data_IF_001054511530
#
_entry.id   IF_001054511530
#
_cell.length_a   1.000
_cell.length_b   1.000
_cell.length_c   1.000
_cell.angle_alpha   90.00
_cell.angle_beta   90.00
_cell.angle_gamma   90.00
#
_symmetry.space_group_name_H-M   'P 1'
#
loop_
_entity.id
_entity.type
_entity.pdbx_description
1 polymer ?
#
# COMPACT_ATOMS: atom_id res chain seq x y z
N UNK A 1 55.64 24.33 -12.92
CA UNK A 1 54.19 24.56 -13.81
C UNK A 1 53.66 24.18 -12.58
N UNK A 2 53.28 25.23 -11.55
CA UNK A 2 52.08 24.66 -10.99
C UNK A 2 50.74 25.35 -11.36
N UNK A 3 50.07 24.49 -11.68
CA UNK A 3 48.51 24.50 -11.90
C UNK A 3 47.66 24.92 -11.20
N UNK A 4 47.13 26.46 -11.37
CA UNK A 4 46.49 27.13 -9.91
C UNK A 4 45.05 26.00 -10.17
N UNK A 5 44.82 25.84 -8.81
CA UNK A 5 43.18 25.34 -8.81
C UNK A 5 42.20 26.58 -8.93
N UNK A 6 41.31 25.99 -10.16
CA UNK A 6 40.14 27.16 -10.54
C UNK A 6 39.54 27.31 -9.39
N UNK A 7 39.15 28.59 -9.19
CA UNK A 7 37.42 28.90 -8.20
C UNK A 7 36.69 28.35 -8.06
N UNK A 8 36.41 27.17 -6.79
CA UNK A 8 35.39 26.64 -6.64
C UNK A 8 34.31 27.89 -6.46
N UNK A 9 33.59 27.44 -7.43
CA UNK A 9 32.24 28.36 -7.90
C UNK A 9 31.41 28.71 -6.25
N UNK A 10 31.49 29.14 -5.28
CA UNK A 10 30.41 28.28 -3.74
C UNK A 10 29.06 28.55 -4.27
N UNK A 11 27.88 27.99 -4.79
CA UNK A 11 26.80 27.93 -5.27
C UNK A 11 25.99 28.36 -3.99
N UNK A 12 25.04 29.57 -4.35
CA UNK A 12 24.36 30.40 -3.65
C UNK A 12 23.56 29.40 -2.69
N UNK A 13 23.22 29.40 -1.93
CA UNK A 13 22.36 28.84 -0.72
C UNK A 13 21.14 28.80 -1.34
N UNK A 14 20.37 29.23 -2.02
CA UNK A 14 18.81 29.33 -2.66
C UNK A 14 18.85 28.41 -4.04
N UNK A 15 20.12 28.03 -4.33
CA UNK A 15 20.15 27.10 -5.41
C UNK A 15 20.98 25.46 -4.72
N UNK A 16 21.47 25.30 -4.23
CA UNK A 16 21.59 24.17 -2.84
C UNK A 16 20.47 23.67 -2.38
N UNK A 17 19.55 24.66 -2.16
CA UNK A 17 18.26 24.63 -1.57
C UNK A 17 17.07 23.87 -2.34
N UNK A 18 17.22 24.86 -3.43
CA UNK A 18 15.76 24.24 -4.68
C UNK A 18 16.55 23.11 -5.36
N UNK A 19 17.96 22.50 -5.18
CA UNK A 19 18.75 21.13 -5.75
C UNK A 19 18.05 20.25 -4.88
N UNK A 20 18.59 20.29 -3.38
CA UNK A 20 17.85 19.66 -2.65
C UNK A 20 16.86 19.36 -1.97
N UNK A 21 15.31 20.71 -2.45
CA UNK A 21 14.32 19.96 -2.18
C UNK A 21 13.65 19.53 -3.76
N UNK A 22 13.97 19.63 -4.86
CA UNK A 22 13.70 19.00 -5.81
C UNK A 22 14.15 17.43 -6.03
N UNK A 23 15.13 17.01 -5.38
CA UNK A 23 15.40 15.40 -5.45
C UNK A 23 14.98 15.00 -3.94
N UNK A 24 14.80 15.79 -3.04
CA UNK A 24 13.51 15.45 -1.97
C UNK A 24 12.11 14.86 -2.55
N UNK A 25 12.03 15.99 -3.22
CA UNK A 25 10.38 15.25 -3.26
C UNK A 25 10.21 14.77 -4.47
N UNK A 26 11.16 14.28 -5.59
CA UNK A 26 11.20 13.31 -6.45
C UNK A 26 11.65 12.27 -5.58
N UNK A 27 12.00 11.36 -4.58
CA UNK A 27 11.96 10.46 -3.89
C UNK A 27 10.66 10.09 -3.04
N UNK A 28 10.39 11.03 -2.46
CA UNK A 28 9.14 11.09 -1.51
C UNK A 28 7.83 10.96 -2.45
N UNK A 29 7.79 11.61 -3.26
CA UNK A 29 6.33 11.52 -4.37
C UNK A 29 6.06 10.41 -4.93
N UNK A 30 7.14 9.37 -4.87
CA UNK A 30 7.25 8.13 -5.63
C UNK A 30 6.86 7.03 -4.29
N UNK A 31 7.66 7.00 -3.17
CA UNK A 31 6.92 6.06 -1.90
C UNK A 31 5.59 6.58 -1.94
N UNK A 32 5.26 8.03 -1.74
CA UNK A 32 3.56 8.12 -1.53
C UNK A 32 2.94 8.02 -2.15
N UNK A 33 3.45 7.44 -3.61
CA UNK A 33 2.12 6.83 -4.72
C UNK A 33 2.10 5.57 -4.57
N UNK A 34 3.36 4.80 -4.59
CA UNK A 34 2.90 3.11 -3.67
C UNK A 34 2.44 3.00 -2.54
N UNK A 35 2.69 3.84 -1.78
CA UNK A 35 1.77 3.84 -0.14
C UNK A 35 0.74 4.02 -0.58
N UNK A 36 0.30 4.75 -1.28
CA UNK A 36 -1.37 5.54 -1.16
C UNK A 36 -2.05 4.56 -2.11
N UNK A 37 -1.67 3.92 -2.95
CA UNK A 37 -2.06 2.64 -3.84
C UNK A 37 -2.49 1.67 -3.44
N UNK A 38 -1.55 1.59 -2.55
CA UNK A 38 -1.53 -0.11 -1.71
C UNK A 38 -2.50 0.55 -0.51
N UNK A 39 -2.60 1.59 0.19
CA UNK A 39 -3.60 1.96 1.20
C UNK A 39 -5.52 2.51 -0.03
N UNK A 40 -5.62 2.74 -0.50
CA UNK A 40 -6.64 2.43 -1.51
C UNK A 40 -7.75 1.38 -1.57
N UNK A 41 -6.21 0.43 -1.90
CA UNK A 41 -6.98 -1.07 -2.58
C UNK A 41 -7.02 -1.77 -0.88
N UNK A 42 -6.51 -1.73 -0.05
CA UNK A 42 -6.70 -2.18 1.38
C UNK A 42 -7.65 -2.16 2.41
N UNK A 43 -8.12 -0.17 2.24
CA UNK A 43 -9.56 0.58 2.41
C UNK A 43 -10.93 0.26 1.93
N UNK A 44 -10.68 -0.21 0.11
CA UNK A 44 -11.79 -0.55 -0.78
C UNK A 44 -11.97 -2.09 -0.03
N UNK A 45 -10.98 -3.35 0.07
CA UNK A 45 -11.03 -4.98 0.83
C UNK A 45 -12.02 -4.55 1.88
N UNK A 46 -10.93 -3.92 2.77
CA UNK A 46 -11.41 -3.73 4.25
C UNK A 46 -13.18 -3.22 4.30
N UNK A 47 -13.49 -1.34 3.65
CA UNK A 47 -14.81 -1.56 3.48
C UNK A 47 -15.49 -2.72 2.82
N UNK A 48 -15.38 -2.90 1.82
CA UNK A 48 -16.30 -4.36 1.66
C UNK A 48 -16.57 -5.33 2.38
N UNK A 49 -15.47 -5.77 3.22
CA UNK A 49 -15.69 -7.13 4.66
C UNK A 49 -16.42 -6.65 5.58
N UNK A 50 -16.04 -5.32 6.05
CA UNK A 50 -16.54 -4.67 7.32
C UNK A 50 -17.82 -4.83 7.11
N UNK A 51 -18.75 -3.55 5.84
CA UNK A 51 -20.02 -3.63 5.67
C UNK A 51 -20.91 -5.03 5.95
N UNK A 52 -20.39 -6.54 5.55
CA UNK A 52 -20.88 -7.45 6.29
C UNK A 52 -20.62 -8.23 7.58
N UNK A 53 -19.42 -8.07 7.91
CA UNK A 53 -18.70 -7.99 9.24
C UNK A 53 -19.92 -7.67 10.55
N UNK A 54 -19.91 -5.94 10.40
CA UNK A 54 -21.14 -5.15 10.64
C UNK A 54 -22.69 -5.95 11.02
N UNK A 55 -22.86 -5.88 9.54
CA UNK A 55 -24.25 -6.55 9.23
C UNK A 55 -24.60 -7.69 10.38
N UNK A 56 -23.72 -8.95 10.04
CA UNK A 56 -23.98 -9.99 10.78
C UNK A 56 -23.65 -9.64 12.21
N UNK A 57 -22.77 -9.04 12.63
CA UNK A 57 -22.51 -8.67 14.15
C UNK A 57 -24.30 -8.15 14.76
N UNK A 58 -24.67 -7.30 13.99
CA UNK A 58 -26.11 -6.56 14.53
C UNK A 58 -27.38 -7.51 14.03
N UNK A 59 -27.17 -8.54 13.05
CA UNK A 59 -28.38 -9.09 13.01
C UNK A 59 -29.35 -9.70 14.24
N UNK A 60 -28.58 -10.50 14.85
CA UNK A 60 -29.23 -11.18 16.45
C UNK A 60 -29.93 -10.23 16.92
N UNK A 61 -29.18 -8.92 16.98
CA UNK A 61 -29.57 -8.08 18.38
C UNK A 61 -30.96 -7.00 17.50
N UNK A 62 -31.08 -7.21 16.26
CA UNK A 62 -31.96 -6.21 15.43
C UNK A 62 -33.48 -6.38 15.58
N UNK A 63 -34.02 -5.23 15.93
CA UNK A 63 -35.19 -5.02 15.84
C UNK A 63 -35.92 -5.38 14.31
N UNK A 64 -36.94 -5.65 14.08
CA UNK A 64 -37.66 -5.82 13.05
C UNK A 64 -37.59 -4.67 12.35
N UNK A 65 -37.94 -3.55 12.93
CA UNK A 65 -38.02 -1.49 11.63
C UNK A 65 -36.24 -1.75 11.31
N UNK A 66 -35.51 -2.20 12.16
CA UNK A 66 -33.88 -2.41 11.48
C UNK A 66 -33.93 -3.09 10.82
N UNK A 67 -34.35 -4.28 10.83
CA UNK A 67 -34.42 -5.53 9.75
C UNK A 67 -34.79 -5.19 8.35
N UNK A 68 -35.89 -4.50 8.74
CA UNK A 68 -36.54 -4.01 6.90
C UNK A 68 -35.72 -2.51 6.55
N UNK A 69 -34.88 -2.18 7.61
CA UNK A 69 -34.15 -0.85 7.24
C UNK A 69 -32.85 -1.74 6.17
N UNK A 70 -32.07 -2.84 6.49
CA UNK A 70 -30.97 -3.52 6.37
C UNK A 70 -31.44 -4.11 5.31
N UNK A 71 -32.80 -4.51 4.81
CA UNK A 71 -33.31 -5.17 3.77
C UNK A 71 -33.67 -4.44 2.45
N UNK A 72 -34.57 -3.40 2.99
CA UNK A 72 -34.43 -1.76 1.92
C UNK A 72 -33.56 -1.94 1.56
N UNK A 73 -32.52 -1.42 2.18
CA UNK A 73 -30.28 -1.04 1.75
C UNK A 73 -29.89 -2.08 0.47
N UNK A 74 -30.46 -3.02 0.33
CA UNK A 74 -30.32 -4.23 -0.32
C UNK A 74 -29.17 -5.62 -0.02
N UNK A 75 -28.98 -5.44 1.27
CA UNK A 75 -28.31 -6.58 2.06
C UNK A 75 -29.56 -7.31 2.40
N UNK A 76 -29.49 -8.90 1.71
CA UNK A 76 -29.96 -9.68 1.92
C UNK A 76 -29.06 -11.09 2.47
N UNK A 77 -29.66 -11.45 3.53
CA UNK A 77 -28.64 -12.67 4.58
C UNK A 77 -29.18 -13.59 3.51
N UNK A 78 -27.78 -14.98 3.33
CA UNK A 78 -27.87 -16.11 2.79
C UNK A 78 -27.57 -17.56 3.06
N UNK A 79 -28.34 -17.94 3.37
CA UNK A 79 -28.65 -19.04 4.63
C UNK A 79 -27.88 -17.96 5.94
N UNK A 80 -28.38 -17.17 6.58
CA UNK A 80 -27.99 -16.89 7.42
C UNK A 80 -26.78 -16.03 7.84
N UNK A 81 -26.26 -16.00 7.19
CA UNK A 81 -24.69 -15.03 7.12
C UNK A 81 -24.91 -13.81 5.97
N UNK A 82 -24.47 -12.91 6.28
CA UNK A 82 -23.98 -11.80 5.21
C UNK A 82 -22.63 -11.56 4.48
N UNK A 83 -23.56 -12.53 2.83
CA UNK A 83 -22.13 -12.74 2.21
C UNK A 83 -21.70 -11.41 0.80
N UNK A 84 -20.71 -11.40 0.81
CA UNK A 84 -20.36 -10.93 -0.32
C UNK A 84 -20.14 -11.30 -1.55
N UNK A 85 -21.34 -10.89 -2.04
CA UNK A 85 -22.16 -11.09 -3.72
C UNK A 85 -20.96 -11.22 -4.50
N UNK A 86 -20.97 -12.17 -5.54
CA UNK A 86 -19.90 -12.79 -6.56
C UNK A 86 -19.39 -11.35 -7.06
N UNK A 87 -20.67 -10.13 -7.62
CA UNK A 87 -19.89 -9.30 -8.03
C UNK A 87 -18.97 -8.15 -7.33
N UNK A 88 -19.14 -8.35 -6.08
CA UNK A 88 -18.39 -7.50 -5.02
C UNK A 88 -17.22 -8.21 -4.89
N UNK A 89 -16.95 -9.78 -4.69
CA UNK A 89 -15.71 -10.30 -4.59
C UNK A 89 -14.90 -10.25 -5.97
N UNK A 90 -15.53 -9.92 -7.28
CA UNK A 90 -14.71 -9.59 -8.37
C UNK A 90 -14.49 -8.27 -8.52
N UNK A 91 -14.52 -7.75 -8.17
CA UNK A 91 -14.68 -6.06 -7.92
C UNK A 91 -13.02 -5.87 -7.16
N UNK A 92 -13.32 -6.64 -5.94
CA UNK A 92 -11.86 -6.59 -4.70
C UNK A 92 -10.98 -7.29 -5.45
N UNK A 93 -11.18 -8.48 -6.23
CA UNK A 93 -9.84 -8.80 -6.92
C UNK A 93 -9.20 -7.87 -8.00
N UNK A 94 -9.91 -7.54 -8.61
CA UNK A 94 -9.43 -6.75 -9.85
C UNK A 94 -8.70 -5.00 -9.12
N UNK A 95 -9.37 -5.00 -8.19
CA UNK A 95 -8.81 -3.83 -7.50
C UNK A 95 -7.28 -3.80 -6.92
N UNK A 96 -6.98 -5.45 -5.92
CA UNK A 96 -5.88 -5.59 -5.52
C UNK A 96 -5.02 -6.25 -7.16
N UNK A 97 -5.14 -6.86 -7.52
CA UNK A 97 -4.59 -6.54 -9.00
C UNK A 97 -4.21 -5.61 -9.48
N UNK A 98 -4.86 -4.15 -9.80
CA UNK A 98 -4.31 -3.06 -10.22
C UNK A 98 -3.50 -2.47 -9.71
N UNK A 99 -3.76 -2.80 -7.93
CA UNK A 99 -2.73 -2.12 -6.95
C UNK A 99 -1.14 -3.06 -7.23
N UNK A 100 -0.84 -4.27 -7.50
CA UNK A 100 0.26 -5.19 -7.27
C UNK A 100 0.53 -4.59 -8.88
N UNK A 101 -0.15 -4.57 -9.62
CA UNK A 101 1.11 -4.08 -11.06
C UNK A 101 1.57 -3.00 -10.99
N UNK A 102 0.27 -2.01 -9.97
CA UNK A 102 0.98 -0.79 -9.86
C UNK A 102 2.35 -0.50 -9.07
N UNK A 103 2.08 -1.38 -7.84
CA UNK A 103 3.79 -1.44 -7.05
C UNK A 103 4.83 -1.84 -7.87
N UNK A 104 4.69 -3.31 -8.74
CA UNK A 104 5.75 -3.72 -9.53
C UNK A 104 6.15 -2.62 -10.55
N UNK A 105 5.31 -1.86 -10.74
CA UNK A 105 5.52 -0.98 -11.93
C UNK A 105 6.62 0.05 -11.48
N UNK A 106 6.34 0.59 -10.27
CA UNK A 106 6.79 1.33 -9.22
C UNK A 106 8.18 1.52 -9.08
N UNK A 107 7.95 0.02 -8.31
CA UNK A 107 9.72 -0.47 -7.75
C UNK A 107 10.71 -0.82 -8.80
N UNK A 108 10.35 -1.19 -10.10
CA UNK A 108 11.06 -1.41 -11.18
C UNK A 108 11.55 0.03 -11.81
N UNK A 109 10.95 1.16 -11.50
CA UNK A 109 10.88 2.14 -11.64
C UNK A 109 12.46 2.77 -10.80
N UNK A 110 11.88 2.61 -9.40
CA UNK A 110 12.71 2.97 -7.92
C UNK A 110 14.06 1.68 -8.10
N UNK A 111 14.13 1.46 -9.05
CA UNK A 111 15.32 0.31 -9.22
C UNK A 111 16.18 0.73 -10.26
N UNK A 112 15.66 1.30 -11.07
CA UNK A 112 16.39 1.97 -12.25
C UNK A 112 17.01 3.71 -11.62
N UNK A 113 16.01 3.88 -10.60
CA UNK A 113 16.54 5.09 -10.27
C UNK A 113 17.83 5.20 -8.92
N UNK A 114 17.52 4.12 -8.46
CA UNK A 114 19.31 3.41 -7.22
C UNK A 114 19.96 2.78 -8.19
N UNK A 115 19.89 2.79 -9.40
CA UNK A 115 20.97 1.73 -10.13
C UNK A 115 22.44 1.86 -9.85
N UNK A 116 22.92 3.55 -10.11
CA UNK A 116 24.39 3.46 -9.68
C UNK A 116 24.36 3.14 -8.31
N UNK A 117 23.81 3.15 -7.27
CA UNK A 117 24.07 2.82 -5.74
C UNK A 117 23.89 1.74 -5.83
N UNK A 118 22.98 0.69 -6.16
CA UNK A 118 23.35 -0.53 -5.99
C UNK A 118 24.87 -1.51 -6.84
N UNK A 119 24.95 -0.80 -8.03
CA UNK A 119 26.40 -0.74 -8.92
C UNK A 119 27.24 -0.77 -7.78
N UNK A 120 27.72 0.11 -6.91
CA UNK A 120 28.62 0.88 -6.36
C UNK A 120 28.96 0.19 -5.38
N UNK A 121 27.81 -0.67 -4.59
CA UNK A 121 27.24 -1.49 -2.93
C UNK A 121 27.96 -2.93 -3.97
N UNK A 122 27.78 -3.39 -5.27
CA UNK A 122 27.90 -4.71 -5.63
C UNK A 122 29.43 -4.72 -5.71
N UNK A 123 30.36 -3.48 -6.53
CA UNK A 123 31.63 -3.49 -6.99
C UNK A 123 32.38 -3.61 -5.17
N UNK A 124 31.73 -3.17 -4.05
CA UNK A 124 32.76 -3.47 -3.03
C UNK A 124 32.39 -4.40 -2.43
N UNK A 125 31.56 -5.45 -3.01
CA UNK A 125 31.63 -6.97 -2.61
C UNK A 125 29.89 -7.65 -2.15
N UNK A 126 28.87 -6.77 -1.98
CA UNK A 126 27.68 -7.16 -1.96
C UNK A 126 27.22 -7.68 -2.26
N UNK A 127 26.46 -9.09 -1.95
CA UNK A 127 25.90 -9.63 -2.29
C UNK A 127 24.31 -9.53 -3.10
N UNK A 128 23.78 -10.39 -3.81
CA UNK A 128 22.94 -10.31 -4.61
C UNK A 128 21.63 -10.77 -3.70
N UNK A 129 21.79 -11.46 -2.87
CA UNK A 129 20.72 -11.84 -1.93
C UNK A 129 20.92 -10.99 -0.63
N UNK A 130 21.56 -9.80 -0.30
CA UNK A 130 21.87 -8.78 0.38
C UNK A 130 20.79 -6.98 -0.24
N UNK A 131 20.42 -7.46 -1.48
CA UNK A 131 19.87 -6.26 -2.41
C UNK A 131 18.38 -6.74 -2.73
N UNK A 132 18.11 -8.28 -2.49
CA UNK A 132 16.91 -8.66 -2.38
C UNK A 132 16.06 -8.60 -0.99
N UNK A 133 17.15 -8.70 -0.06
CA UNK A 133 16.80 -8.69 1.31
C UNK A 133 16.35 -7.11 1.78
N UNK A 134 17.12 -6.08 1.20
CA UNK A 134 16.64 -4.41 1.30
C UNK A 134 15.24 -3.96 0.27
N UNK A 135 14.81 -4.60 -0.41
CA UNK A 135 13.59 -4.36 -1.14
C UNK A 135 12.59 -5.50 -0.55
N UNK A 136 13.02 -6.33 0.03
CA UNK A 136 11.61 -6.99 1.02
C UNK A 136 11.28 -6.41 2.02
N UNK A 137 12.69 -5.97 2.87
CA UNK A 137 12.35 -4.85 3.81
C UNK A 137 11.27 -4.23 3.57
N UNK A 138 12.19 -3.17 2.56
CA UNK A 138 11.45 -1.76 2.07
C UNK A 138 10.09 -2.05 2.03
N UNK A 139 9.59 -3.14 1.13
CA UNK A 139 8.05 -3.94 0.83
C UNK A 139 7.34 -4.09 1.93
N UNK A 140 8.23 -4.63 2.98
CA UNK A 140 7.00 -4.79 4.16
C UNK A 140 6.90 -4.14 5.21
N UNK A 141 7.62 -2.59 5.22
CA UNK A 141 7.92 -1.94 5.56
C UNK A 141 6.05 -0.69 5.11
N UNK A 142 6.18 -0.60 3.61
CA UNK A 142 5.24 -0.10 3.12
C UNK A 142 3.69 -0.97 2.96
N UNK A 143 3.90 -2.23 3.18
CA UNK A 143 2.44 -3.78 3.36
C UNK A 143 2.34 -3.30 4.95
N UNK A 144 3.33 -2.91 6.08
CA UNK A 144 2.84 -2.71 6.94
C UNK A 144 2.00 -1.38 7.16
N UNK A 145 2.60 -0.42 7.11
CA UNK A 145 1.70 1.40 7.23
C UNK A 145 0.48 1.23 5.87
N UNK A 146 0.82 0.61 4.72
CA UNK A 146 -0.33 0.49 4.13
C UNK A 146 -1.52 -0.13 4.00
N UNK A 147 -1.29 -1.30 5.30
CA UNK A 147 -2.09 -2.03 5.59
C UNK A 147 -2.72 -1.29 7.10
N UNK A 148 -2.06 -1.15 7.54
CA UNK A 148 -2.83 -0.51 8.50
C UNK A 148 -4.00 0.76 8.64
N UNK A 149 -2.89 1.40 7.84
CA UNK A 149 -3.66 2.81 7.36
C UNK A 149 -5.13 2.18 6.51
N UNK A 150 -5.01 1.61 5.64
CA UNK A 150 -6.00 0.78 4.59
C UNK A 150 -6.93 0.38 5.34
N UNK A 151 -6.46 -0.47 6.07
CA UNK A 151 -7.91 -0.91 7.17
C UNK A 151 -8.81 -0.19 8.34
N UNK A 152 -7.65 0.67 8.90
CA UNK A 152 -8.54 1.84 9.44
C UNK A 152 -9.60 2.66 8.58
N UNK A 153 -8.79 2.70 7.68
CA UNK A 153 -9.42 4.18 6.65
C UNK A 153 -10.68 2.93 5.68
N UNK A 154 -10.83 2.09 5.74
CA UNK A 154 -11.62 1.17 5.34
C UNK A 154 -12.80 0.75 6.64
N UNK A 155 -12.31 0.14 8.03
CA UNK A 155 -13.37 0.00 8.68
C UNK A 155 -14.06 1.14 8.74
N UNK A 156 -13.60 2.67 8.71
CA UNK A 156 -14.35 4.35 9.39
C UNK A 156 -14.87 4.32 8.48
N UNK A 157 -14.95 4.18 7.21
CA UNK A 157 -15.96 4.69 6.03
C UNK A 157 -16.89 3.64 6.22
N UNK A 158 -16.53 2.34 6.17
CA UNK A 158 -17.76 1.06 6.56
C UNK A 158 -19.03 1.65 7.38
N UNK A 159 -18.28 2.08 8.83
CA UNK A 159 -18.95 2.29 9.98
C UNK A 159 -19.62 3.59 9.88
N UNK A 160 -19.11 4.34 9.06
CA UNK A 160 -19.89 5.82 8.99
C UNK A 160 -21.08 5.31 7.68
N UNK A 161 -20.75 5.20 6.75
CA UNK A 161 -21.24 4.45 5.46
C UNK A 161 -22.77 4.57 5.90
N UNK A 162 -22.75 2.84 6.92
CA UNK A 162 -23.69 2.59 7.33
C UNK A 162 -24.29 3.13 8.62
N UNK A 163 -23.75 4.00 9.63
CA UNK A 163 -24.63 4.80 10.17
C UNK A 163 -25.68 5.54 9.41
N UNK A 164 -24.89 6.29 8.53
CA UNK A 164 -25.75 7.21 7.61
C UNK A 164 -27.15 6.05 6.37
N UNK A 165 -26.99 5.21 6.69
CA UNK A 165 -27.55 4.35 5.75
C UNK A 165 -29.09 3.56 7.08
N UNK A 166 -28.90 3.20 7.76
CA UNK A 166 -29.25 2.61 8.86
C UNK A 166 -29.62 3.01 10.23
N UNK A 167 -28.62 4.03 10.26
CA UNK A 167 -29.10 5.22 11.82
C UNK A 167 -28.24 4.70 12.90
N UNK A 168 -28.03 5.32 14.10
CA UNK A 168 -27.02 5.63 14.87
C UNK A 168 -26.21 4.01 15.31
N UNK A 169 -27.41 2.72 15.84
CA UNK A 169 -27.17 1.64 16.18
C UNK A 169 -25.95 0.95 16.23
N UNK A 170 -25.32 1.48 14.69
CA UNK A 170 -24.47 0.73 14.31
C UNK A 170 -23.33 1.49 15.15
N UNK A 171 -23.11 2.31 15.35
CA UNK A 171 -22.31 3.33 16.47
C UNK A 171 -22.30 2.28 18.05
N UNK A 172 -23.15 2.11 18.10
CA UNK A 172 -23.66 1.82 19.96
C UNK A 172 -23.04 0.49 20.08
N UNK A 173 -23.34 -0.68 19.02
CA UNK A 173 -23.07 -1.81 19.36
C UNK A 173 -21.52 -2.99 18.20
N UNK A 174 -20.82 -2.03 17.71
CA UNK A 174 -20.02 -2.04 16.99
C UNK A 174 -19.35 -3.48 17.33
N UNK A 175 -19.19 -4.68 16.35
CA UNK A 175 -18.74 -5.81 16.74
C UNK A 175 -17.83 -6.03 16.64
N UNK A 176 -16.41 -5.47 17.51
CA UNK A 176 -15.14 -4.79 17.92
C UNK A 176 -13.85 -5.98 17.95
N UNK A 177 -14.40 -7.56 18.23
CA UNK A 177 -14.05 -8.87 18.16
C UNK A 177 -13.49 -8.98 16.50
N UNK A 178 -14.70 -8.86 16.18
CA UNK A 178 -14.53 -9.17 14.49
C UNK A 178 -13.69 -8.20 13.71
N UNK A 179 -14.51 -6.82 13.82
CA UNK A 179 -13.85 -5.58 13.16
C UNK A 179 -11.95 -6.12 13.41
N UNK A 180 -11.36 -6.04 14.65
CA UNK A 180 -10.38 -6.18 14.99
C UNK A 180 -9.55 -7.50 14.26
N UNK A 181 -10.71 -8.65 14.38
CA UNK A 181 -9.91 -9.85 13.08
C UNK A 181 -9.91 -9.41 11.98
N UNK A 182 -10.57 -8.73 11.20
CA UNK A 182 -10.73 -8.08 9.87
C UNK A 182 -9.73 -7.14 9.66
N UNK A 183 -9.29 -6.31 10.46
CA UNK A 183 -8.06 -5.87 10.50
C UNK A 183 -6.70 -6.82 10.25
N UNK A 184 -6.54 -7.58 11.34
CA UNK A 184 -5.59 -7.93 11.05
C UNK A 184 -5.29 -8.93 9.91
N UNK A 185 -6.13 -9.36 9.58
CA UNK A 185 -6.56 -10.66 7.91
C UNK A 185 -6.01 -9.19 6.77
N UNK A 186 -6.51 -7.94 6.78
CA UNK A 186 -6.63 -7.14 5.77
C UNK A 186 -4.58 -6.90 5.55
N UNK A 187 -4.18 -6.37 6.91
CA UNK A 187 -2.83 -5.84 7.29
C UNK A 187 -1.91 -6.67 6.79
N UNK A 188 -2.18 -7.97 7.23
CA UNK A 188 -1.71 -9.31 6.37
C UNK A 188 -1.38 -9.55 5.10
N UNK A 189 -2.71 -9.46 4.73
CA UNK A 189 -2.98 -9.39 3.07
C UNK A 189 -1.82 -8.33 2.49
N UNK A 190 -2.12 -7.11 2.92
CA UNK A 190 -1.15 -6.11 2.09
C UNK A 190 -0.37 -6.53 2.26
N UNK A 191 0.43 -6.77 3.35
CA UNK A 191 1.76 -7.42 3.12
C UNK A 191 2.02 -8.35 2.28
N UNK A 192 1.40 -9.04 1.88
CA UNK A 192 1.67 -10.41 1.06
C UNK A 192 1.46 -9.80 -0.12
N UNK A 193 0.72 -8.62 -0.36
CA UNK A 193 0.63 -7.88 -1.85
C UNK A 193 2.12 -7.15 -2.10
N UNK A 194 2.18 -6.44 -1.08
CA UNK A 194 3.49 -5.69 -1.26
C UNK A 194 4.93 -6.87 -1.26
N UNK A 195 5.03 -7.93 -0.94
CA UNK A 195 5.99 -8.93 -1.17
C UNK A 195 5.32 -8.99 -1.89
N UNK A 196 4.90 -10.01 -2.78
CA UNK A 196 4.69 -10.46 -4.32
C UNK A 196 4.76 -9.29 -5.32
N UNK A 197 4.46 -7.93 -5.12
CA UNK A 197 4.91 -6.76 -6.15
C UNK A 197 6.45 -7.13 -6.03
N UNK A 198 6.78 -6.96 -5.15
CA UNK A 198 8.55 -6.83 -5.36
C UNK A 198 9.23 -7.62 -5.58
N UNK A 199 8.86 -8.63 -5.78
CA UNK A 199 9.42 -10.22 -5.81
C UNK A 199 10.37 -9.77 -7.59
N UNK A 200 9.73 -9.61 -8.19
CA UNK A 200 10.33 -9.59 -9.71
C UNK A 200 11.16 -7.91 -9.68
N UNK A 201 10.78 -7.21 -9.24
CA UNK A 201 11.64 -5.69 -9.10
C UNK A 201 12.93 -6.56 -8.47
N UNK A 202 13.19 -6.76 -7.29
CA UNK A 202 14.09 -7.46 -6.60
C UNK A 202 15.30 -8.06 -6.90
N UNK A 203 14.69 -8.57 -7.86
CA UNK A 203 15.30 -10.18 -8.67
C UNK A 203 16.00 -9.55 -9.80
N UNK A 204 15.37 -8.48 -10.33
CA UNK A 204 16.00 -7.51 -11.16
C UNK A 204 17.00 -6.69 -11.10
N UNK A 205 16.80 -6.39 -9.40
CA UNK A 205 18.08 -5.45 -9.04
C UNK A 205 18.94 -6.08 -8.87
N UNK A 206 18.79 -7.05 -8.14
CA UNK A 206 19.94 -8.57 -7.62
C UNK A 206 21.19 -8.36 -8.93
N UNK A 207 20.10 -9.22 -10.16
CA UNK A 207 21.03 -8.91 -11.07
C UNK A 207 21.57 -8.13 -12.32
N UNK A 208 21.71 -6.94 -11.39
CA UNK A 208 22.42 -5.99 -12.16
C UNK A 208 23.84 -5.99 -12.51
N UNK A 209 24.43 -5.60 -13.65
CA UNK A 209 25.96 -5.96 -13.60
C UNK A 209 26.36 -4.45 -13.42
N UNK A 210 27.63 -4.52 -12.31
CA UNK A 210 28.11 -3.20 -11.69
C UNK A 210 28.90 -2.29 -12.92
N UNK A 211 29.45 -3.23 -13.80
CA UNK A 211 30.41 -2.91 -14.81
C UNK A 211 29.10 -1.78 -15.81
N UNK A 212 28.31 -2.07 -16.13
CA UNK A 212 26.73 -0.92 -16.71
C UNK A 212 26.65 -0.20 -15.93
N UNK A 213 26.41 -0.29 -14.85
CA UNK A 213 25.96 1.04 -13.02
C UNK A 213 27.54 2.01 -13.34
N UNK A 214 28.17 2.03 -13.69
CA UNK A 214 29.23 2.86 -13.77
C UNK A 214 29.62 3.52 -15.12
N UNK A 215 29.42 2.88 -15.92
CA UNK A 215 29.36 2.99 -17.81
C UNK A 215 28.29 3.97 -17.82
N UNK A 216 27.12 4.28 -16.97
CA UNK A 216 25.46 4.78 -17.21
C UNK A 216 26.09 6.09 -17.01
N UNK A 217 26.66 7.33 -18.21
CA UNK A 217 26.93 8.94 -18.45
C UNK A 217 26.95 8.50 -19.84
N UNK A 218 26.21 9.36 -20.41
CA UNK A 218 27.04 10.74 -21.55
C UNK A 218 27.65 11.36 -20.96
#
# INVERSE_FOLDING_TARGET
MAHSIDRQNVLPWSQVLRISFNALRARLFRSMITTSALVLAVAFLAYTFAVYVILEGLWPSADEAFRQRILSAGYVPTNGHFGSNAKDRWLVVLSLLVCTVGIVNAQLMAVTERFREIGTLKCLGALDSFVIKLFVLEAAYQGLIGGCAGSLLGGITAVVTLALRLGPLVIVHPPLGAMAFLMLKSVALAVVLSLVGVMYPAWVAARMEPAMALRSEP
#
